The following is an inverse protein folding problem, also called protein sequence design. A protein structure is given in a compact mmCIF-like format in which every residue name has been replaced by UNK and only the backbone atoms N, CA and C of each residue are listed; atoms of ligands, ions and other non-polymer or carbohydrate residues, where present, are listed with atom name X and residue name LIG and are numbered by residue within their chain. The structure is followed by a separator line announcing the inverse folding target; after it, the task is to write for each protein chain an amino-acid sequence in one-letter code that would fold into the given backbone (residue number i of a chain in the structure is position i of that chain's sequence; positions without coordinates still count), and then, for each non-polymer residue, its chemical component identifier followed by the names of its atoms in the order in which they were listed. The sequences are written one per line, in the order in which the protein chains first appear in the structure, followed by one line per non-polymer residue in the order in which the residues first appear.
data_IF_469128013392
#
_entry.id   IF_469128013392
#
_cell.length_a   1.000
_cell.length_b   1.000
_cell.length_c   1.000
_cell.angle_alpha   90.00
_cell.angle_beta   90.00
_cell.angle_gamma   90.00
#
_symmetry.space_group_name_H-M   'P 1'
#
loop_
_entity.id
_entity.type
_entity.pdbx_description
1 polymer ?
#
# COMPACT_ATOMS: atom_id res chain seq x y z
N UNK A 1 -15.09 2.73 -0.29
CA UNK A 1 -14.28 4.28 0.30
C UNK A 1 -15.05 5.02 0.68
N UNK A 2 -14.16 5.84 1.31
CA UNK A 2 -14.82 7.29 2.41
C UNK A 2 -15.35 8.14 1.06
N UNK A 3 -16.36 8.79 1.31
CA UNK A 3 -17.36 9.76 0.97
C UNK A 3 -16.34 10.91 0.80
N UNK A 4 -16.18 11.50 -0.08
CA UNK A 4 -15.78 13.05 -0.46
C UNK A 4 -14.32 13.35 -1.24
N UNK A 5 -13.83 14.75 -1.20
CA UNK A 5 -12.19 14.70 -1.48
C UNK A 5 -11.33 13.93 -1.11
N UNK A 6 -10.27 13.53 -1.83
CA UNK A 6 -9.22 12.69 -0.90
C UNK A 6 -8.38 13.81 -0.14
N UNK A 7 -7.89 13.13 0.85
CA UNK A 7 -7.30 13.62 2.02
C UNK A 7 -6.00 13.89 1.56
N UNK A 8 -5.35 15.37 1.63
CA UNK A 8 -3.76 15.59 0.99
C UNK A 8 -2.83 15.81 2.73
N UNK A 9 -1.86 15.92 2.84
CA UNK A 9 -0.70 16.48 3.53
C UNK A 9 -1.27 18.39 3.48
N UNK A 10 -1.37 18.56 4.24
CA UNK A 10 -1.78 20.36 4.98
C UNK A 10 -2.94 20.52 4.73
N UNK A 11 -4.07 19.66 4.41
CA UNK A 11 -5.26 20.02 4.52
C UNK A 11 -5.71 19.84 6.40
N UNK A 12 -6.79 20.54 6.54
CA UNK A 12 -7.06 20.98 7.83
C UNK A 12 -7.63 19.72 8.57
N UNK A 13 -7.24 19.81 9.93
CA UNK A 13 -7.66 18.66 10.69
C UNK A 13 -8.36 19.08 12.09
N UNK A 14 -9.94 19.14 12.67
CA UNK A 14 -10.74 19.41 13.58
C UNK A 14 -9.41 19.01 15.11
N UNK A 15 -8.47 18.34 15.07
CA UNK A 15 -8.00 17.79 16.67
C UNK A 15 -6.83 17.03 16.85
N UNK A 16 -6.04 17.44 15.79
CA UNK A 16 -4.62 17.56 16.10
C UNK A 16 -4.11 18.77 15.98
N UNK A 17 -2.70 18.79 16.97
CA UNK A 17 -2.02 20.10 16.86
C UNK A 17 -0.18 19.85 16.16
N UNK A 18 -0.10 20.38 15.37
CA UNK A 18 -0.70 21.44 14.45
C UNK A 18 -1.71 21.17 13.75
N UNK A 19 -2.93 21.77 13.28
CA UNK A 19 -4.42 21.32 12.95
C UNK A 19 -4.14 21.41 11.44
N UNK A 20 -3.36 20.68 10.95
CA UNK A 20 -3.28 19.96 9.27
C UNK A 20 -2.89 18.77 9.36
N UNK A 21 -3.00 17.93 8.17
CA UNK A 21 -2.71 16.41 8.37
C UNK A 21 -0.84 16.67 7.53
N UNK A 22 -0.35 15.89 8.34
CA UNK A 22 1.27 15.98 8.66
C UNK A 22 1.33 14.67 7.71
N UNK A 23 2.37 14.31 7.08
CA UNK A 23 2.96 13.50 5.85
C UNK A 23 4.02 12.88 7.14
N UNK A 24 4.33 11.39 6.72
CA UNK A 24 5.30 10.38 6.75
C UNK A 24 5.86 10.09 5.45
N UNK A 25 6.59 9.64 5.76
CA UNK A 25 8.17 9.51 4.87
C UNK A 25 7.81 8.66 3.30
N UNK A 26 6.71 7.98 3.54
CA UNK A 26 5.65 6.58 2.67
C UNK A 26 5.18 7.81 1.56
N UNK A 27 4.63 8.85 1.76
CA UNK A 27 3.53 10.05 0.85
C UNK A 27 4.33 10.21 -0.20
N UNK A 28 5.38 9.88 -0.91
CA UNK A 28 5.88 10.93 -1.72
C UNK A 28 5.30 10.29 -3.74
N UNK A 29 4.59 8.93 -3.48
CA UNK A 29 4.89 8.39 -4.68
C UNK A 29 3.07 8.78 -5.35
N UNK A 30 2.60 9.20 -4.20
CA UNK A 30 1.22 9.23 -4.61
C UNK A 30 0.80 10.70 -4.54
N UNK A 31 0.53 11.80 -5.86
CA UNK A 31 -0.01 12.79 -5.43
C UNK A 31 -1.41 13.04 -5.91
N UNK A 32 -1.91 14.45 -4.89
CA UNK A 32 -3.22 14.58 -5.53
C UNK A 32 -3.36 16.59 -5.25
N UNK A 33 -3.82 16.67 -6.56
CA UNK A 33 -3.76 18.47 -6.65
C UNK A 33 -2.76 18.83 -6.35
N UNK A 34 -1.35 18.11 -6.77
CA UNK A 34 0.13 18.65 -6.44
C UNK A 34 0.87 18.29 -5.23
N UNK A 35 -0.12 17.48 -4.18
CA UNK A 35 0.44 17.52 -2.67
C UNK A 35 0.40 15.83 -2.68
N UNK A 36 0.92 15.58 -1.90
CA UNK A 36 1.66 13.94 -1.24
C UNK A 36 0.22 13.83 -0.67
N UNK A 37 -0.30 12.29 -1.10
CA UNK A 37 -1.38 11.60 -0.58
C UNK A 37 -1.22 11.31 0.50
N UNK A 38 -2.13 11.82 1.96
CA UNK A 38 -2.65 11.71 3.15
C UNK A 38 -3.07 9.92 3.32
N UNK A 39 -1.81 9.24 4.22
CA UNK A 39 -2.59 7.52 4.08
C UNK A 39 -2.96 7.35 5.38
N UNK A 40 -3.26 8.22 6.59
CA UNK A 40 -3.75 7.94 7.70
C UNK A 40 -3.01 6.86 8.72
N UNK A 41 -1.42 6.51 8.49
CA UNK A 41 -1.00 5.45 8.73
C UNK A 41 0.32 6.03 9.95
N UNK A 42 1.06 5.47 11.00
CA UNK A 42 1.55 6.20 11.73
C UNK A 42 2.68 5.60 10.61
N UNK A 43 4.08 6.63 10.73
CA UNK A 43 4.87 6.35 9.77
C UNK A 43 5.89 4.72 9.74
N UNK A 44 6.18 4.66 11.30
CA UNK A 44 6.91 3.02 12.14
C UNK A 44 5.91 1.91 11.06
N UNK A 45 4.14 2.09 11.62
CA UNK A 45 3.67 1.00 10.88
C UNK A 45 3.29 1.22 9.83
N UNK A 46 3.32 2.36 8.74
CA UNK A 46 3.70 2.06 7.60
C UNK A 46 4.86 1.56 6.65
N UNK A 47 6.13 1.42 7.56
CA UNK A 47 7.24 0.49 7.39
C UNK A 47 6.90 -0.68 7.13
N UNK A 48 6.32 -1.29 8.70
CA UNK A 48 5.74 -2.90 8.57
C UNK A 48 5.39 -3.21 7.65
N UNK A 49 4.20 -2.36 7.23
CA UNK A 49 3.23 -2.79 6.60
C UNK A 49 3.85 -2.72 5.08
N UNK A 50 4.40 -2.36 4.31
CA UNK A 50 5.30 -2.55 3.48
C UNK A 50 6.45 -3.75 3.61
N UNK A 51 7.02 -3.84 4.59
CA UNK A 51 7.73 -5.38 4.55
C UNK A 51 6.83 -5.88 4.24
N UNK A 52 5.86 -6.50 5.23
CA UNK A 52 4.75 -7.22 5.53
C UNK A 52 4.00 -7.68 4.05
N UNK A 53 3.59 -6.51 3.11
CA UNK A 53 3.06 -7.04 1.67
C UNK A 53 4.55 -7.25 1.26
N UNK A 54 5.76 -6.85 1.09
CA UNK A 54 7.06 -7.41 0.43
C UNK A 54 6.80 -8.67 0.60
N UNK A 55 6.70 -9.25 1.52
CA UNK A 55 7.21 -10.93 1.96
C UNK A 55 6.04 -11.66 0.91
N UNK A 56 4.46 -10.95 1.40
CA UNK A 56 3.18 -11.97 0.38
C UNK A 56 3.21 -11.63 -0.82
N UNK A 57 3.44 -10.38 -1.37
CA UNK A 57 3.52 -10.64 -2.53
C UNK A 57 4.46 -11.65 -3.54
N UNK A 58 6.01 -11.66 -2.97
CA UNK A 58 7.14 -12.36 -3.17
C UNK A 58 6.70 -14.38 -2.80
N UNK A 59 5.42 -14.40 -1.95
CA UNK A 59 4.74 -15.95 -1.36
C UNK A 59 3.57 -16.15 -2.88
N UNK A 60 3.27 -15.27 -2.99
CA UNK A 60 1.96 -15.25 -4.14
C UNK A 60 2.62 -15.56 -5.38
N UNK A 61 3.84 -14.66 -5.67
CA UNK A 61 4.54 -14.87 -6.60
C UNK A 61 5.15 -16.24 -7.31
N UNK A 62 5.68 -17.32 -5.84
CA UNK A 62 6.16 -18.33 -5.40
C UNK A 62 4.75 -19.67 -5.84
N UNK A 63 4.16 -19.12 -5.47
CA UNK A 63 2.36 -20.19 -5.72
C UNK A 63 2.14 -19.60 -7.28
N UNK A 64 2.31 -18.74 -7.65
CA UNK A 64 1.77 -18.44 -8.83
C UNK A 64 2.26 -18.92 -9.81
N UNK A 65 3.57 -19.24 -9.84
CA UNK A 65 5.06 -19.80 -10.66
C UNK A 65 5.01 -21.45 -10.33
N UNK A 66 4.60 -22.10 -9.18
CA UNK A 66 4.41 -23.44 -8.86
C UNK A 66 3.19 -24.07 -9.25
N UNK A 67 2.02 -23.06 -8.93
CA UNK A 67 1.04 -23.61 -10.05
C UNK A 67 0.86 -23.45 -11.11
N UNK A 68 1.60 -22.26 -11.92
CA UNK A 68 1.91 -22.67 -13.31
C UNK A 68 2.51 -23.87 -14.25
N UNK A 69 3.47 -24.24 -13.20
CA UNK A 69 4.36 -25.50 -13.47
C UNK A 69 3.63 -26.50 -13.23
N UNK A 70 2.86 -26.79 -12.24
CA UNK A 70 1.84 -28.04 -11.74
C UNK A 70 0.81 -27.72 -12.96
N UNK A 71 0.09 -27.38 -13.65
CA UNK A 71 -0.27 -26.70 -14.74
C UNK A 71 0.28 -27.97 -16.06
N UNK A 72 0.71 -28.34 -15.36
CA UNK A 72 1.27 -29.29 -16.73
C UNK A 72 -0.28 -29.68 -17.81
N UNK A 73 0.02 -30.01 -19.11
CA UNK A 73 -0.86 -30.50 -19.53
C UNK A 73 -1.93 -31.62 -18.99
N UNK A 74 -2.96 -31.81 -19.34
CA UNK A 74 -4.14 -33.05 -19.04
C UNK A 74 -3.33 -34.23 -20.07
N UNK A 75 -2.35 -35.46 -19.49
CA UNK A 75 -1.65 -36.00 -20.47
C UNK A 75 -0.48 -36.71 -20.39
N UNK A 76 0.50 -35.58 -19.99
CA UNK A 76 2.03 -36.22 -20.38
C UNK A 76 2.20 -37.10 -18.82
N UNK A 77 3.22 -38.10 -18.65
CA UNK A 77 3.36 -39.05 -17.44
C UNK A 77 4.00 -38.39 -16.79
N UNK A 78 4.54 -39.34 -15.58
CA UNK A 78 5.34 -39.10 -14.04
C UNK A 78 6.46 -38.96 -14.14
#
# INVERSE_FOLDING_TARGET
MPKGPAARITDLVQHLLPPVLTGGPTAITVTIGFLPAWRGVNPAAAMALQVAKKISDATITVAETATKAAAGTPGAPA
#
